data_IF_095738027188
#
_entry.id   IF_095738027188
#
_cell.length_a   1.000
_cell.length_b   1.000
_cell.length_c   1.000
_cell.angle_alpha   90.00
_cell.angle_beta   90.00
_cell.angle_gamma   90.00
#
_symmetry.space_group_name_H-M   'P 1'
#
loop_
_entity.id
_entity.type
_entity.pdbx_description
1 polymer ?
#
# COMPACT_ATOMS: atom_id res chain seq x y z
N UNK A 1 -7.39 12.50 -16.67
CA UNK A 1 -8.53 11.52 -15.68
C UNK A 1 -7.52 10.81 -14.46
N UNK A 2 -6.66 10.17 -14.57
CA UNK A 2 -5.70 9.46 -13.71
C UNK A 2 -5.28 10.30 -12.19
N UNK A 3 -4.90 11.71 -13.01
CA UNK A 3 -4.06 12.77 -12.12
C UNK A 3 -5.11 12.93 -10.67
N UNK A 4 -6.19 13.24 -11.23
CA UNK A 4 -7.09 13.64 -10.72
C UNK A 4 -7.82 12.61 -9.40
N UNK A 5 -7.64 11.42 -10.20
CA UNK A 5 -8.32 10.71 -8.96
C UNK A 5 -6.96 10.25 -8.27
N UNK A 6 -5.71 10.21 -8.33
CA UNK A 6 -4.73 10.09 -7.80
C UNK A 6 -4.42 11.36 -6.48
N UNK A 7 -5.09 12.49 -6.65
CA UNK A 7 -5.09 13.33 -6.12
C UNK A 7 -6.65 13.35 -5.11
N UNK A 8 -7.69 12.17 -5.75
CA UNK A 8 -8.51 12.48 -4.94
C UNK A 8 -8.00 10.89 -3.47
N UNK A 9 -7.31 10.39 -3.91
CA UNK A 9 -7.23 9.47 -3.24
C UNK A 9 -5.39 9.02 -2.63
N UNK A 10 -4.78 10.11 -2.32
CA UNK A 10 -3.49 10.27 -2.45
C UNK A 10 -2.97 8.81 -1.51
N UNK A 11 -3.19 8.99 -0.65
CA UNK A 11 -2.43 7.68 0.67
C UNK A 11 -2.81 6.27 -0.26
N UNK A 12 -3.98 6.17 -0.72
CA UNK A 12 -4.14 4.86 -1.62
C UNK A 12 -2.64 4.74 -3.18
N UNK A 13 -2.48 6.08 -3.45
CA UNK A 13 -1.69 6.04 -4.37
C UNK A 13 -0.14 6.07 -4.27
N UNK A 14 0.14 6.36 -2.77
CA UNK A 14 1.40 6.66 -2.55
C UNK A 14 1.63 5.19 -2.12
N UNK A 15 0.75 4.37 -1.59
CA UNK A 15 1.42 2.68 -0.76
C UNK A 15 1.45 2.28 -2.21
N UNK A 16 0.10 2.12 -3.43
CA UNK A 16 0.06 1.61 -4.30
C UNK A 16 2.22 1.64 -4.97
N UNK A 17 2.32 3.05 -5.02
CA UNK A 17 3.39 3.49 -5.71
C UNK A 17 4.91 2.79 -4.86
N UNK A 18 4.81 2.54 -3.59
CA UNK A 18 6.15 2.06 -2.57
C UNK A 18 5.85 0.69 -2.77
N UNK A 19 4.36 -0.04 -2.78
CA UNK A 19 4.63 -1.67 -2.91
C UNK A 19 5.10 -1.89 -4.42
N UNK A 20 4.84 -1.05 -5.32
CA UNK A 20 5.34 -1.30 -6.66
C UNK A 20 6.53 -1.42 -7.22
N UNK A 21 7.22 -0.28 -6.04
CA UNK A 21 8.30 0.34 -6.39
C UNK A 21 9.43 -0.98 -5.29
N UNK A 22 8.83 -1.24 -4.85
CA UNK A 22 9.50 -2.23 -3.65
C UNK A 22 9.56 -3.64 -4.62
N UNK A 23 8.16 -3.93 -5.11
CA UNK A 23 8.36 -4.81 -5.88
C UNK A 23 9.46 -5.23 -7.04
N UNK A 24 9.70 -4.06 -7.82
CA UNK A 24 10.51 -3.63 -8.62
C UNK A 24 11.77 -3.94 -8.15
N UNK A 25 11.92 -3.40 -7.09
CA UNK A 25 13.73 -3.56 -6.71
C UNK A 25 14.11 -4.61 -6.14
N UNK A 26 13.23 -5.24 -5.55
CA UNK A 26 13.78 -6.91 -4.63
C UNK A 26 13.49 -7.92 -5.61
N UNK A 27 13.02 -7.77 -7.04
CA UNK A 27 13.12 -8.22 -8.13
C UNK A 27 14.35 -8.30 -9.21
N UNK A 28 14.54 -6.93 -9.12
CA UNK A 28 15.97 -6.17 -9.74
C UNK A 28 16.80 -6.96 -9.02
N UNK A 29 17.61 -6.62 -8.14
CA UNK A 29 18.70 -7.05 -6.86
C UNK A 29 18.85 -8.37 -6.40
N UNK A 30 17.69 -8.87 -6.82
CA UNK A 30 17.45 -10.82 -6.28
C UNK A 30 17.66 -11.27 -5.06
N UNK A 31 16.73 -9.96 -3.98
CA UNK A 31 17.09 -10.02 -2.82
C UNK A 31 15.71 -11.20 -2.27
N UNK A 32 16.30 -12.13 -1.56
CA UNK A 32 15.74 -13.23 -1.12
C UNK A 32 14.47 -13.44 -0.39
N UNK A 33 13.53 -13.73 -0.15
CA UNK A 33 12.30 -13.51 0.48
C UNK A 33 12.33 -13.02 1.78
N UNK A 34 12.87 -14.14 2.54
CA UNK A 34 13.05 -14.34 3.79
C UNK A 34 14.04 -13.42 4.51
N UNK A 35 14.71 -12.32 3.64
CA UNK A 35 15.53 -11.20 4.23
C UNK A 35 14.55 -10.19 4.39
N UNK A 36 13.30 -9.94 4.06
CA UNK A 36 12.42 -8.90 4.51
C UNK A 36 10.96 -9.10 4.21
N UNK A 37 10.46 -10.59 4.61
CA UNK A 37 9.52 -11.18 4.68
C UNK A 37 9.21 -11.50 6.29
N UNK A 38 8.25 -11.71 6.80
CA UNK A 38 7.93 -11.59 8.61
C UNK A 38 8.61 -13.17 8.69
N UNK A 39 9.36 -12.85 9.59
CA UNK A 39 10.41 -14.07 9.89
C UNK A 39 10.10 -13.98 11.77
N UNK A 40 9.41 -14.97 12.40
CA UNK A 40 9.11 -15.03 13.89
C UNK A 40 10.28 -14.99 14.70
N UNK A 41 11.26 -16.06 14.36
CA UNK A 41 12.78 -15.85 15.19
C UNK A 41 13.51 -14.11 15.34
N UNK A 42 13.70 -13.70 14.07
CA UNK A 42 14.35 -12.40 13.57
C UNK A 42 13.37 -11.31 14.12
N UNK A 43 11.88 -11.39 14.39
CA UNK A 43 10.81 -10.03 15.51
C UNK A 43 11.17 -10.42 16.66
N UNK A 44 11.28 -11.53 17.31
CA UNK A 44 11.19 -11.90 18.45
C UNK A 44 12.51 -11.59 19.31
N UNK A 45 13.33 -12.51 18.56
CA UNK A 45 14.09 -12.52 19.28
C UNK A 45 15.97 -11.24 18.52
N UNK A 46 15.73 -11.05 17.45
CA UNK A 46 16.62 -10.43 17.22
C UNK A 46 16.24 -8.71 16.68
N UNK A 47 14.58 -8.60 17.81
CA UNK A 47 14.57 -7.52 17.26
C UNK A 47 13.93 -6.39 16.12
N UNK A 48 14.17 -7.85 14.98
CA UNK A 48 13.89 -7.09 13.91
C UNK A 48 12.29 -6.57 13.24
N UNK A 49 11.54 -5.59 14.08
CA UNK A 49 10.42 -4.89 14.39
C UNK A 49 9.68 -4.59 12.47
N UNK A 50 10.22 -3.90 12.09
CA UNK A 50 10.56 -3.31 10.71
C UNK A 50 9.98 -4.37 9.56
N UNK A 51 10.27 -5.86 10.10
CA UNK A 51 9.79 -7.11 8.67
C UNK A 51 7.93 -7.17 9.38
N UNK A 52 7.35 -6.55 9.94
CA UNK A 52 6.59 -6.52 10.00
C UNK A 52 5.56 -5.34 9.29
N UNK A 53 6.11 -4.51 9.12
CA UNK A 53 5.51 -3.66 8.04
C UNK A 53 6.07 -3.98 6.24
N UNK A 54 7.51 -4.34 6.35
CA UNK A 54 7.90 -4.79 5.18
C UNK A 54 7.57 -5.84 4.30
N UNK A 55 7.45 -6.94 5.67
CA UNK A 55 6.61 -7.68 4.89
C UNK A 55 5.65 -7.90 4.45
N UNK A 56 4.76 -6.71 4.43
CA UNK A 56 3.25 -6.26 3.76
C UNK A 56 3.75 -5.72 2.39
N UNK A 57 4.47 -5.08 2.66
CA UNK A 57 5.03 -4.23 1.31
C UNK A 57 6.11 -5.30 0.19
N UNK A 58 6.36 -5.99 0.44
CA UNK A 58 7.49 -6.87 -0.11
C UNK A 58 6.47 -8.20 -1.10
N UNK A 59 6.56 -7.93 -2.47
CA UNK A 59 5.82 -8.87 -3.47
C UNK A 59 6.84 -9.04 -4.52
N UNK A 60 6.95 -11.00 -4.42
CA UNK A 60 7.88 -11.29 -4.69
C UNK A 60 7.36 -12.21 -6.63
N UNK A 61 5.77 -12.23 -6.54
CA UNK A 61 5.29 -12.58 -7.77
C UNK A 61 4.51 -11.80 -8.20
N UNK A 62 4.06 -11.61 -9.55
CA UNK A 62 3.63 -10.48 -10.42
C UNK A 62 2.16 -10.61 -10.62
N UNK A 63 1.42 -11.61 -10.27
CA UNK A 63 -0.15 -12.24 -10.18
C UNK A 63 -0.13 -10.94 -8.57
N UNK A 64 0.41 -11.69 -7.63
CA UNK A 64 0.13 -11.63 -5.74
C UNK A 64 -0.04 -9.99 -6.33
N UNK A 65 1.07 -9.12 -6.94
CA UNK A 65 1.10 -7.74 -6.47
C UNK A 65 0.26 -7.03 -7.28
N UNK A 66 -0.30 -7.53 -8.30
CA UNK A 66 -1.33 -7.33 -9.47
C UNK A 66 -2.50 -7.44 -8.47
N UNK A 67 -2.59 -8.25 -8.27
CA UNK A 67 -3.95 -8.16 -7.53
C UNK A 67 -4.13 -7.65 -5.98
N UNK A 68 -2.88 -7.63 -5.29
CA UNK A 68 -3.37 -6.24 -4.01
C UNK A 68 -3.37 -4.94 -4.62
N UNK A 69 -2.25 -4.38 -5.87
CA UNK A 69 -2.47 -3.24 -6.17
C UNK A 69 -4.32 -2.92 -6.21
N UNK A 70 -4.63 -3.70 -7.21
CA UNK A 70 -6.54 -3.56 -7.56
C UNK A 70 -7.06 -4.02 -6.83
N UNK A 71 -6.86 -4.61 -5.81
CA UNK A 71 -7.65 -5.06 -3.84
C UNK A 71 -6.93 -3.20 -3.51
N UNK A 72 -6.20 -2.88 -3.42
CA UNK A 72 -5.90 -1.79 -2.81
C UNK A 72 -6.91 -0.18 -3.47
N UNK A 73 -6.49 -0.59 -4.81
CA UNK A 73 -7.30 0.51 -5.76
C UNK A 73 -8.79 0.83 -5.22
N UNK A 74 -9.38 -0.81 -5.48
CA UNK A 74 -10.70 -0.70 -5.25
C UNK A 74 -11.33 -0.46 -3.17
N UNK A 75 -10.36 -0.61 -2.51
CA UNK A 75 -10.75 -0.13 -1.27
C UNK A 75 -10.55 1.29 -1.21
N UNK A 76 -9.62 2.18 -2.13
CA UNK A 76 -9.80 3.78 -2.33
C UNK A 76 -10.81 4.39 -1.44
N UNK A 77 -12.16 3.78 -1.61
CA UNK A 77 -13.35 4.54 -1.37
C UNK A 77 -13.26 5.06 0.09
N UNK A 78 -12.09 3.86 1.01
CA UNK A 78 -12.64 3.96 2.26
C UNK A 78 -11.84 5.69 2.46
N UNK A 79 -10.86 6.19 1.71
CA UNK A 79 -10.18 6.70 1.86
C UNK A 79 -10.87 8.61 1.66
N UNK A 80 -11.79 7.89 0.40
CA UNK A 80 -12.42 9.26 0.41
C UNK A 80 -13.53 9.63 1.25
N UNK A 81 -13.85 8.68 2.02
CA UNK A 81 -15.03 8.06 2.90
C UNK A 81 -14.74 8.80 4.63
N UNK A 82 -13.66 8.02 5.01
CA UNK A 82 -12.98 8.46 6.24
C UNK A 82 -11.88 9.23 6.34
N UNK A 83 -11.28 10.44 5.14
CA UNK A 83 -10.71 11.00 4.84
C UNK A 83 -9.44 9.98 4.86
N UNK A 84 -8.22 11.17 4.91
CA UNK A 84 -6.68 10.32 4.99
C UNK A 84 -5.92 12.04 5.50
N UNK A 85 -4.96 11.12 6.26
CA UNK A 85 -3.94 12.31 6.57
C UNK A 85 -3.06 13.80 5.51
N UNK A 86 -3.23 12.57 4.28
CA UNK A 86 -2.58 13.37 3.19
C UNK A 86 -3.38 14.83 2.90
N UNK A 87 -4.53 14.63 2.92
CA UNK A 87 -5.82 14.64 2.34
C UNK A 87 -6.53 15.71 3.54
N UNK A 88 -6.22 16.61 4.43
CA UNK A 88 -6.52 17.52 5.56
C UNK A 88 -7.48 18.27 5.32
N UNK A 89 -8.48 18.17 3.57
CA UNK A 89 -9.04 19.41 3.39
C UNK A 89 -10.68 19.41 3.21
N UNK A 90 -10.52 17.44 2.86
CA UNK A 90 -11.90 17.48 2.89
C UNK A 90 -12.87 17.17 3.73
N UNK A 91 -13.70 17.83 3.61
CA UNK A 91 -15.19 18.00 4.89
C UNK A 91 -15.75 16.13 4.44
N UNK A 92 -15.99 15.87 6.01
CA UNK A 92 -16.82 14.80 5.79
C UNK A 92 -18.06 14.32 5.20
N UNK A 93 -17.98 15.28 4.02
CA UNK A 93 -18.96 14.92 3.40
C UNK A 93 -19.96 14.08 2.48
N UNK A 94 -20.48 13.78 3.63
CA UNK A 94 -21.58 12.77 2.81
C UNK A 94 -22.71 13.14 2.73
N UNK A 95 -22.80 14.30 1.36
CA UNK A 95 -24.16 14.37 1.38
C UNK A 95 -24.40 14.80 -0.47
N UNK A 96 -25.11 14.25 -1.27
CA UNK A 96 -25.40 14.54 -2.82
C UNK A 96 -24.78 13.98 -3.43
N UNK A 97 -25.08 12.61 -3.39
CA UNK A 97 -25.21 11.45 -4.33
C UNK A 97 -25.91 10.25 -4.34
N UNK A 98 -27.22 11.16 -3.95
CA UNK A 98 -28.76 9.48 -3.70
C UNK A 98 -29.37 10.46 -4.58
N UNK A 99 -29.75 10.36 -5.90
CA UNK A 99 -30.32 10.71 -7.28
C UNK A 99 -30.02 9.27 -8.18
#
# INVERSE_FOLDING_TARGET
>A
EVLATCLARPVTCVLMAVIAVTCYQLNDKHVPFQSVSFHYPSIVQDRQWWRVCTGALSHYTLPHVIFNLVSLWGLGFLEERCGSVLRRDAPFAYAEYSL
#
